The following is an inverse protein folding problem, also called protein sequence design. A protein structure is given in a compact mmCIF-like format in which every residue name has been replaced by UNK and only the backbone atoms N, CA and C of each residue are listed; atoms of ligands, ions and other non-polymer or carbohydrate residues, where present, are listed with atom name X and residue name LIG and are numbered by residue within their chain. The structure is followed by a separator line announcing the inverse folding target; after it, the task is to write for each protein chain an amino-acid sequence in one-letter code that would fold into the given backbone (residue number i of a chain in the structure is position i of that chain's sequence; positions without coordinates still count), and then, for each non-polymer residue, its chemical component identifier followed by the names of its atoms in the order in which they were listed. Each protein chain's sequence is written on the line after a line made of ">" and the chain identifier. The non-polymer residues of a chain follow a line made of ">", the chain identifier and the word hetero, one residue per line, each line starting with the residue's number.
data_IF_890175370799
#
_entry.id   IF_890175370799
#
_cell.length_a   1.000
_cell.length_b   1.000
_cell.length_c   1.000
_cell.angle_alpha   90.00
_cell.angle_beta   90.00
_cell.angle_gamma   90.00
#
_symmetry.space_group_name_H-M   'P 1'
#
loop_
_entity.id
_entity.type
_entity.pdbx_description
1 polymer ?
#
# COMPACT_ATOMS: atom_id res chain seq x y z
N UNK A 1 12.52 -2.34 9.40
CA UNK A 1 11.38 -2.05 8.10
C UNK A 1 11.96 -1.73 6.64
N UNK A 2 11.63 -1.80 5.94
CA UNK A 2 12.45 -1.90 4.08
C UNK A 2 12.21 0.01 4.45
N UNK A 3 13.30 0.24 3.64
CA UNK A 3 13.22 1.62 3.26
C UNK A 3 12.67 2.37 1.90
N UNK A 4 12.42 3.36 1.96
CA UNK A 4 11.26 3.86 0.76
C UNK A 4 12.16 5.29 0.32
N UNK A 5 12.48 5.77 -1.14
CA UNK A 5 13.14 6.69 -1.93
C UNK A 5 12.26 6.59 -3.15
N UNK A 6 11.60 8.20 -2.78
CA UNK A 6 10.83 9.00 -3.80
C UNK A 6 11.47 9.62 -4.97
N UNK A 7 11.59 9.22 -5.78
CA UNK A 7 12.40 10.02 -7.01
C UNK A 7 11.49 10.98 -8.21
N UNK A 8 12.00 12.16 -8.20
CA UNK A 8 11.10 12.79 -9.00
C UNK A 8 12.07 14.20 -9.45
N UNK A 9 11.80 14.37 -10.76
CA UNK A 9 12.11 15.68 -11.27
C UNK A 9 11.72 17.32 -10.38
N UNK A 10 10.83 17.00 -9.67
CA UNK A 10 10.53 18.05 -9.13
C UNK A 10 10.17 17.67 -7.38
N UNK A 11 11.55 18.56 -6.65
CA UNK A 11 11.11 18.14 -5.36
C UNK A 11 10.48 18.55 -4.22
N UNK A 12 9.78 19.79 -4.56
CA UNK A 12 8.27 20.13 -4.26
C UNK A 12 7.64 19.02 -4.60
N UNK A 13 7.05 18.21 -5.75
CA UNK A 13 6.20 17.01 -6.01
C UNK A 13 6.71 16.29 -4.74
N UNK A 14 7.94 15.92 -5.02
CA UNK A 14 8.49 14.90 -4.00
C UNK A 14 8.08 14.44 -2.53
N UNK A 15 8.29 16.28 -2.03
CA UNK A 15 8.23 16.14 -0.63
C UNK A 15 6.41 16.40 -0.36
N UNK A 16 5.69 17.10 -1.09
CA UNK A 16 4.57 17.05 -0.91
C UNK A 16 3.86 15.74 -1.01
N UNK A 17 4.52 14.39 -1.75
CA UNK A 17 3.42 13.16 -2.04
C UNK A 17 4.34 12.40 -0.81
N UNK A 18 5.76 12.61 -0.34
CA UNK A 18 6.24 11.91 0.73
C UNK A 18 5.37 12.69 2.19
N UNK A 19 4.69 13.77 1.94
CA UNK A 19 4.15 14.40 3.39
C UNK A 19 2.41 13.90 3.40
N UNK A 20 2.34 13.64 1.98
CA UNK A 20 0.88 13.14 2.03
C UNK A 20 0.67 11.53 2.57
N UNK A 21 1.79 10.52 2.03
CA UNK A 21 1.83 9.40 2.46
C UNK A 21 2.68 9.26 4.13
N UNK A 22 3.09 9.63 4.62
CA UNK A 22 3.39 9.50 5.86
C UNK A 22 2.34 10.03 7.13
N UNK A 23 1.76 11.21 6.15
CA UNK A 23 0.13 11.07 6.99
C UNK A 23 -0.62 9.69 7.01
N UNK A 24 -0.68 9.11 6.38
CA UNK A 24 -1.44 7.64 5.71
C UNK A 24 -0.49 6.67 6.78
N UNK A 25 0.78 6.92 7.07
CA UNK A 25 1.51 5.70 7.63
C UNK A 25 1.19 5.46 9.05
N UNK A 26 0.97 6.68 9.43
CA UNK A 26 0.00 6.38 11.50
C UNK A 26 1.59 6.77 12.23
N UNK A 27 1.93 5.89 14.03
CA UNK A 27 2.76 6.62 14.59
C UNK A 27 4.60 6.41 13.96
N UNK A 28 4.42 5.33 13.84
CA UNK A 28 5.70 4.78 13.24
C UNK A 28 5.71 4.34 11.76
N UNK A 29 5.86 4.86 10.92
CA UNK A 29 6.23 5.07 9.63
C UNK A 29 7.72 4.72 9.04
N UNK A 30 7.65 3.71 8.09
CA UNK A 30 8.99 3.81 7.00
C UNK A 30 10.29 5.33 7.18
N UNK A 31 11.35 4.27 7.04
CA UNK A 31 12.76 5.79 6.34
C UNK A 31 11.90 6.05 5.13
N UNK A 32 11.60 7.03 4.56
CA UNK A 32 11.62 7.81 3.49
C UNK A 32 12.74 8.94 3.19
N UNK A 33 13.44 8.72 1.92
CA UNK A 33 14.06 9.65 1.10
C UNK A 33 13.72 10.34 0.14
N UNK A 34 14.10 11.49 -0.02
CA UNK A 34 13.49 12.61 -1.85
C UNK A 34 15.14 12.20 -1.90
N UNK A 35 14.87 11.84 -3.20
CA UNK A 35 15.65 12.15 -4.33
C UNK A 35 15.39 12.74 -5.47
N UNK A 36 15.31 14.51 -5.99
CA UNK A 36 14.61 15.14 -6.38
C UNK A 36 15.00 16.39 -6.83
N UNK A 37 15.38 16.79 -8.08
CA UNK A 37 15.85 17.96 -8.31
C UNK A 37 17.00 17.79 -9.50
N UNK A 38 17.36 19.21 -9.97
CA UNK A 38 18.37 18.74 -11.16
C UNK A 38 19.55 19.96 -10.12
N UNK A 39 20.82 19.77 -10.29
CA UNK A 39 21.91 20.20 -9.63
C UNK A 39 21.66 21.74 -8.83
N UNK A 40 20.64 22.47 -9.85
CA UNK A 40 20.61 23.76 -9.44
C UNK A 40 18.91 24.16 -8.98
N UNK A 41 18.74 23.39 -8.20
CA UNK A 41 17.27 23.16 -7.86
C UNK A 41 16.12 23.24 -9.22
N UNK A 42 16.36 23.19 -10.55
CA UNK A 42 15.65 22.91 -11.12
C UNK A 42 14.84 21.65 -11.30
N UNK A 43 14.24 21.51 -12.35
CA UNK A 43 13.38 20.41 -12.72
C UNK A 43 14.49 19.31 -13.47
N UNK A 44 14.82 18.06 -12.81
CA UNK A 44 15.73 17.26 -13.48
C UNK A 44 15.68 16.43 -12.02
N UNK A 45 16.73 15.01 -12.24
CA UNK A 45 16.83 13.71 -11.54
C UNK A 45 18.63 13.67 -11.82
N UNK A 46 19.62 13.78 -10.40
CA UNK A 46 20.47 13.40 -10.34
C UNK A 46 21.22 11.94 -10.15
N UNK A 47 21.75 10.77 -10.44
CA UNK A 47 21.99 9.78 -10.62
C UNK A 47 22.92 9.50 -9.51
N UNK A 48 23.95 10.38 -9.12
CA UNK A 48 24.65 9.64 -7.81
C UNK A 48 23.69 10.57 -6.26
N UNK A 49 22.89 11.62 -6.20
CA UNK A 49 21.86 12.12 -5.57
C UNK A 49 20.94 10.75 -4.78
N UNK A 50 20.60 10.17 -5.81
CA UNK A 50 19.56 9.04 -5.94
C UNK A 50 20.19 7.64 -5.54
N UNK A 51 21.75 7.39 -5.76
CA UNK A 51 22.06 6.48 -4.88
C UNK A 51 22.46 6.62 -3.37
N UNK A 52 23.31 8.13 -3.13
CA UNK A 52 23.07 8.13 -1.95
C UNK A 52 22.06 8.16 -1.00
N UNK A 53 20.58 8.45 -1.84
CA UNK A 53 18.95 8.46 -1.16
C UNK A 53 19.19 6.83 -1.18
N UNK A 54 19.40 6.14 -1.89
CA UNK A 54 19.24 4.55 -1.46
C UNK A 54 19.83 3.79 -0.23
N UNK A 55 21.60 4.50 -0.36
CA UNK A 55 21.95 3.88 0.66
C UNK A 55 22.06 4.52 2.09
N UNK A 56 21.37 6.06 2.06
CA UNK A 56 20.60 6.05 3.64
C UNK A 56 19.17 5.62 4.32
N UNK A 57 18.49 5.32 3.15
CA UNK A 57 17.19 4.27 3.24
C UNK A 57 17.48 3.08 3.62
N UNK A 58 18.37 2.61 3.36
CA UNK A 58 18.72 0.78 3.60
C UNK A 58 18.94 0.46 4.89
N UNK A 59 18.18 -0.24 5.58
CA UNK A 59 18.82 -0.33 7.18
C UNK A 59 18.96 -2.02 6.85
N UNK A 60 19.09 -3.09 5.85
CA UNK A 60 19.35 -4.10 5.67
C UNK A 60 18.17 -5.03 5.70
N UNK A 61 16.71 -4.51 5.40
CA UNK A 61 15.42 -4.72 5.07
C UNK A 61 15.08 -4.88 3.33
N UNK A 62 16.37 -3.57 2.76
CA UNK A 62 15.74 -3.72 1.26
C UNK A 62 15.02 -2.24 1.15
N UNK A 63 15.37 -1.87 -0.40
CA UNK A 63 15.03 -0.59 -0.77
C UNK A 63 14.05 -0.37 -1.45
N UNK A 64 12.44 0.24 -1.58
CA UNK A 64 11.96 0.21 -2.84
C UNK A 64 11.96 1.81 -3.15
N UNK A 65 12.35 2.25 -4.49
CA UNK A 65 12.43 3.51 -5.34
C UNK A 65 10.99 3.44 -6.17
N UNK A 66 10.48 4.59 -5.67
CA UNK A 66 9.18 5.00 -7.07
C UNK A 66 10.27 6.58 -7.53
N UNK A 67 9.55 6.48 -8.68
CA UNK A 67 9.75 7.28 -10.05
C UNK A 67 8.70 7.37 -10.64
N UNK A 68 8.91 9.14 -10.73
CA UNK A 68 7.79 9.83 -11.41
C UNK A 68 7.75 9.57 -13.12
N UNK A 69 8.48 10.37 -13.74
CA UNK A 69 8.49 10.26 -15.27
C UNK A 69 9.47 9.46 -15.80
N UNK A 70 9.84 9.14 -17.08
CA UNK A 70 11.14 8.63 -18.12
C UNK A 70 12.14 8.51 -17.26
N UNK A 71 13.01 9.71 -17.57
CA UNK A 71 14.26 10.25 -17.08
C UNK A 71 14.63 10.27 -15.87
N UNK A 72 13.70 10.36 -14.50
CA UNK A 72 13.75 9.19 -13.53
C UNK A 72 14.08 8.17 -13.44
N UNK A 73 13.61 7.43 -13.96
CA UNK A 73 13.61 6.45 -14.26
C UNK A 73 15.18 6.08 -15.04
N UNK A 74 15.52 6.29 -16.04
CA UNK A 74 16.73 5.96 -16.47
C UNK A 74 18.23 6.78 -15.46
N UNK A 75 17.43 7.82 -14.70
CA UNK A 75 18.37 7.97 -13.68
C UNK A 75 18.87 6.99 -12.14
N UNK A 76 17.67 6.76 -12.20
CA UNK A 76 17.59 5.74 -11.04
C UNK A 76 18.13 4.23 -11.63
N UNK A 77 17.84 3.83 -12.78
CA UNK A 77 18.71 2.38 -13.07
C UNK A 77 20.15 3.07 -12.92
N UNK A 78 20.50 3.79 -13.66
CA UNK A 78 22.15 4.45 -13.99
C UNK A 78 22.66 4.30 -11.87
N UNK A 79 21.36 4.54 -11.61
CA UNK A 79 22.20 5.16 -9.95
C UNK A 79 22.26 3.44 -9.43
N UNK A 80 22.03 2.87 -9.64
CA UNK A 80 21.92 1.24 -9.01
C UNK A 80 23.87 0.96 -9.69
N UNK A 81 24.23 1.59 -10.27
CA UNK A 81 25.37 1.25 -10.40
C UNK A 81 26.43 2.09 -9.57
N UNK A 82 25.97 2.83 -9.01
CA UNK A 82 26.78 3.51 -7.56
C UNK A 82 26.52 3.15 -6.04
N UNK A 83 24.77 2.62 -5.71
CA UNK A 83 24.52 2.05 -4.99
C UNK A 83 25.49 1.27 -4.13
N UNK A 84 25.39 1.41 -3.02
CA UNK A 84 26.67 0.46 -1.86
C UNK A 84 26.09 -1.02 -2.35
N UNK A 85 24.68 -1.41 -1.89
CA UNK A 85 24.05 -2.69 -2.20
C UNK A 85 22.92 -2.70 -3.12
N UNK A 86 23.53 -2.58 -4.50
CA UNK A 86 22.59 -2.86 -5.23
C UNK A 86 21.29 -3.70 -5.11
N UNK A 87 21.76 -5.20 -4.94
CA UNK A 87 21.24 -6.10 -4.68
C UNK A 87 19.59 -5.84 -3.51
N UNK A 88 19.77 -4.77 -2.76
CA UNK A 88 18.51 -4.18 -1.70
C UNK A 88 17.70 -3.81 -2.14
N UNK A 89 17.74 -3.35 -3.59
CA UNK A 89 17.14 -2.11 -4.17
C UNK A 89 15.87 -2.91 -5.29
N UNK A 90 14.69 -2.30 -5.30
CA UNK A 90 13.77 -2.63 -5.75
C UNK A 90 13.36 -1.18 -6.79
N UNK A 91 13.41 -0.74 -7.80
CA UNK A 91 12.52 -0.04 -8.69
C UNK A 91 10.94 0.05 -9.12
N UNK A 92 10.25 0.61 -8.41
CA UNK A 92 8.96 -0.03 -8.76
C UNK A 92 8.28 0.55 -10.05
N UNK A 93 7.36 -0.04 -10.78
CA UNK A 93 6.74 0.82 -12.18
C UNK A 93 5.43 1.20 -11.68
N UNK A 94 4.81 1.26 -10.25
CA UNK A 94 3.93 2.06 -10.05
C UNK A 94 3.81 3.68 -9.81
N UNK A 95 2.87 3.99 -10.11
CA UNK A 95 2.29 5.49 -10.43
C UNK A 95 2.91 6.16 -9.30
N UNK A 96 3.48 7.19 -9.20
CA UNK A 96 4.24 7.72 -7.80
C UNK A 96 3.71 7.85 -6.61
N UNK A 97 2.70 9.37 -6.70
CA UNK A 97 1.67 9.54 -5.69
C UNK A 97 1.12 8.31 -4.61
N UNK A 98 0.06 7.30 -5.87
CA UNK A 98 -1.13 6.68 -5.35
C UNK A 98 0.20 5.17 -4.71
N UNK A 99 1.28 4.94 -5.48
CA UNK A 99 2.62 3.83 -4.89
C UNK A 99 3.32 4.14 -3.67
N UNK A 100 3.62 5.31 -3.61
CA UNK A 100 4.39 6.08 -2.45
C UNK A 100 3.41 6.02 -1.01
N UNK A 101 1.71 5.98 -1.60
CA UNK A 101 1.00 5.95 -0.46
C UNK A 101 0.67 4.50 0.10
N UNK A 102 0.34 3.95 -1.04
CA UNK A 102 0.67 2.51 -0.82
C UNK A 102 1.75 2.12 -0.39
N UNK A 103 2.84 2.16 -0.48
CA UNK A 103 4.33 1.38 -0.20
C UNK A 103 4.41 1.94 1.46
N UNK A 104 4.49 3.37 2.01
CA UNK A 104 4.36 3.65 3.11
C UNK A 104 3.20 3.30 4.21
N UNK A 105 2.18 3.20 3.70
CA UNK A 105 1.19 2.13 4.62
C UNK A 105 1.52 0.83 4.62
N UNK A 106 2.00 0.09 3.56
CA UNK A 106 1.74 -1.61 3.58
C UNK A 106 2.87 -1.93 4.76
N UNK A 107 4.26 -0.94 4.37
CA UNK A 107 5.13 -1.16 5.17
C UNK A 107 5.39 -0.92 6.67
N UNK A 108 4.79 0.56 6.94
CA UNK A 108 4.36 0.85 8.08
C UNK A 108 3.69 -0.39 8.77
N UNK A 109 3.08 -1.30 8.04
CA UNK A 109 1.87 -2.73 8.76
C UNK A 109 3.20 -3.84 8.89
N UNK A 110 4.59 -3.66 8.25
CA UNK A 110 5.68 -4.48 8.70
C UNK A 110 5.88 -5.70 7.42
N UNK A 111 5.18 -5.57 6.45
CA UNK A 111 5.41 -5.69 5.51
C UNK A 111 6.60 -5.94 4.98
N UNK A 112 7.25 -6.83 4.21
CA UNK A 112 8.58 -6.93 4.00
C UNK A 112 8.91 -6.56 2.08
N UNK A 113 9.80 -6.29 1.51
CA UNK A 113 10.28 -5.86 0.29
C UNK A 113 9.63 -6.35 -0.40
N UNK A 114 9.03 -7.82 -0.90
CA UNK A 114 8.74 -7.95 -1.94
C UNK A 114 7.08 -8.06 -1.73
N UNK A 115 6.50 -8.28 -0.89
CA UNK A 115 5.29 -7.86 -0.39
C UNK A 115 4.69 -6.93 -0.74
N UNK A 116 5.27 -5.38 -0.37
CA UNK A 116 4.98 -3.98 -0.32
C UNK A 116 5.29 -4.01 -2.03
N UNK A 117 6.64 -4.30 -2.51
CA UNK A 117 6.63 -4.33 -4.39
C UNK A 117 5.65 -4.89 -5.17
N UNK A 118 4.93 -6.34 -4.33
CA UNK A 118 3.76 -6.65 -5.12
C UNK A 118 2.71 -5.68 -5.11
N UNK A 119 2.32 -5.18 -3.84
CA UNK A 119 1.44 -4.20 -3.52
C UNK A 119 1.46 -3.55 -5.04
N UNK A 120 1.94 -2.08 -4.46
CA UNK A 120 2.54 -1.06 -5.30
C UNK A 120 2.36 -1.54 -6.88
N UNK A 121 2.59 -2.18 -7.27
CA UNK A 121 2.56 -2.45 -8.48
C UNK A 121 1.06 -2.59 -9.31
N UNK A 122 0.14 -2.72 -8.11
CA UNK A 122 -1.07 -2.71 -8.55
C UNK A 122 -1.96 -1.15 -8.10
N UNK A 123 -0.95 -0.66 -7.96
CA UNK A 123 -1.82 1.26 -7.72
C UNK A 123 -2.25 2.04 -8.44
N UNK A 124 -2.12 2.10 -9.67
CA UNK A 124 -2.94 2.50 -10.79
C UNK A 124 -4.29 1.48 -11.08
N UNK A 125 -4.02 0.39 -11.42
CA UNK A 125 -5.31 -0.54 -11.15
C UNK A 125 -6.73 -0.10 -10.33
N UNK A 126 -6.69 0.01 -9.25
CA UNK A 126 -7.35 0.66 -8.05
C UNK A 126 -8.00 1.66 -8.94
N UNK A 127 -7.55 2.99 -9.28
CA UNK A 127 -8.08 4.02 -9.70
C UNK A 127 -9.02 3.71 -11.00
N UNK A 128 -8.55 2.68 -11.83
CA UNK A 128 -9.21 2.51 -13.12
C UNK A 128 -10.36 1.68 -12.35
N UNK A 129 -10.60 0.99 -11.47
CA UNK A 129 -11.73 0.47 -10.81
C UNK A 129 -12.43 1.27 -10.43
N UNK A 130 -12.33 2.10 -9.89
CA UNK A 130 -13.02 2.98 -8.94
C UNK A 130 -13.97 4.17 -10.42
N UNK A 131 -13.22 4.29 -11.21
CA UNK A 131 -13.23 4.89 -11.95
C UNK A 131 -14.32 4.26 -13.20
N UNK A 132 -14.45 3.17 -13.29
CA UNK A 132 -15.08 2.17 -13.94
C UNK A 132 -14.77 1.99 -15.20
N UNK A 133 -13.54 2.22 -15.13
CA UNK A 133 -12.75 1.96 -16.71
C UNK A 133 -11.94 0.84 -16.34
N UNK A 134 -12.82 -0.32 -17.32
CA UNK A 134 -12.36 -1.31 -17.06
C UNK A 134 -11.30 -1.36 -18.71
N UNK A 135 -9.47 -1.51 -18.99
CA UNK A 135 -8.88 -1.51 -19.50
C UNK A 135 -8.71 -3.24 -19.33
N UNK A 136 -8.69 -3.55 -20.54
CA UNK A 136 -8.76 -5.24 -20.93
C UNK A 136 -8.02 -5.91 -20.00
N UNK A 137 -8.46 -6.74 -19.26
CA UNK A 137 -7.80 -8.19 -18.67
C UNK A 137 -6.41 -8.56 -18.49
N UNK A 138 -6.68 -7.99 -16.95
CA UNK A 138 -5.49 -7.66 -15.79
C UNK A 138 -6.33 -8.09 -14.58
N UNK A 139 -6.77 -9.36 -14.56
CA UNK A 139 -6.99 -10.06 -13.62
C UNK A 139 -6.24 -10.55 -12.89
N UNK A 140 -5.60 -9.94 -11.23
CA UNK A 140 -4.09 -10.47 -10.62
C UNK A 140 -4.88 -11.98 -10.42
N UNK A 141 -4.44 -12.74 -10.51
CA UNK A 141 -4.92 -14.34 -10.14
C UNK A 141 -5.02 -13.81 -8.94
N UNK A 142 -6.41 -14.72 -8.77
CA UNK A 142 -6.57 -15.07 -7.12
C UNK A 142 -5.48 -15.86 -6.79
N UNK A 143 -4.87 -16.39 -6.01
CA UNK A 143 -4.22 -17.53 -5.59
C UNK A 143 -5.37 -18.32 -5.76
N UNK A 144 -5.10 -19.36 -6.71
CA UNK A 144 -5.99 -20.46 -6.40
C UNK A 144 -5.98 -20.92 -4.85
N UNK A 145 -7.65 -20.75 -4.64
CA UNK A 145 -7.74 -21.51 -2.95
C UNK A 145 -7.24 -22.82 -3.16
N UNK A 146 -6.08 -23.39 -2.64
CA UNK A 146 -6.15 -24.62 -2.11
C UNK A 146 -6.52 -24.52 -1.24
N UNK A 147 -7.50 -25.76 -1.19
CA UNK A 147 -7.59 -26.68 -0.18
C UNK A 147 -7.11 -27.47 0.26
N UNK A 148 -6.61 -28.23 1.53
CA UNK A 148 -6.89 -29.26 1.83
C UNK A 148 -7.88 -29.01 3.27
N UNK A 149 -8.64 -29.89 3.20
CA UNK A 149 -9.12 -30.17 4.43
C UNK A 149 -8.43 -30.09 5.74
N UNK A 150 -8.89 -29.67 6.93
CA UNK A 150 -8.36 -29.53 8.30
C UNK A 150 -8.16 -28.19 8.58
N UNK A 151 -8.31 -26.88 7.95
CA UNK A 151 -8.07 -25.33 8.69
C UNK A 151 -9.35 -25.27 9.61
N UNK A 152 -9.00 -24.42 10.96
CA UNK A 152 -9.97 -23.96 11.83
C UNK A 152 -10.67 -23.05 10.78
N UNK A 153 -12.22 -23.28 10.75
CA UNK A 153 -13.17 -22.48 10.56
C UNK A 153 -13.12 -20.84 10.55
N UNK A 154 -12.82 -20.64 9.02
CA UNK A 154 -12.90 -19.32 9.27
C UNK A 154 -13.45 -18.26 10.33
N UNK A 155 -13.40 -17.71 11.24
CA UNK A 155 -14.01 -16.85 11.99
C UNK A 155 -14.48 -15.48 10.92
N UNK A 156 -15.60 -14.74 11.25
CA UNK A 156 -16.09 -14.00 10.68
C UNK A 156 -17.45 -13.23 11.00
N UNK A 157 -17.34 -12.01 10.63
CA UNK A 157 -18.79 -10.93 10.97
C UNK A 157 -19.56 -9.80 9.67
N UNK A 158 -20.71 -9.53 9.88
CA UNK A 158 -20.99 -8.85 9.03
C UNK A 158 -21.46 -7.90 9.43
N UNK A 159 -21.16 -6.45 8.63
CA UNK A 159 -21.72 -5.25 9.47
C UNK A 159 -21.99 -4.65 8.54
N UNK A 160 -22.70 -2.91 9.08
CA UNK A 160 -22.93 -2.20 7.42
C UNK A 160 -21.68 -0.95 7.81
N UNK A 161 -21.18 -0.36 6.84
CA UNK A 161 -20.62 0.90 7.17
C UNK A 161 -21.17 1.37 7.06
N UNK A 162 -20.22 2.57 8.52
CA UNK A 162 -21.42 3.95 8.66
C UNK A 162 -21.03 4.89 8.42
N UNK A 163 -19.83 5.00 8.27
CA UNK A 163 -18.49 6.35 8.22
C UNK A 163 -19.22 6.69 6.38
N UNK A 164 -19.16 8.34 6.88
CA UNK A 164 -19.72 9.20 5.30
C UNK A 164 -18.75 8.44 4.47
N UNK A 165 -17.70 8.37 4.80
CA UNK A 165 -16.59 8.11 3.58
C UNK A 165 -16.46 6.73 3.02
N UNK A 166 -16.83 5.77 3.57
CA UNK A 166 -16.82 4.68 3.38
C UNK A 166 -15.19 3.79 3.67
N UNK A 167 -14.98 2.49 2.83
CA UNK A 167 -13.75 2.76 2.79
C UNK A 167 -12.58 2.79 1.88
N UNK A 168 -12.60 4.76 1.91
CA UNK A 168 -12.07 5.28 1.16
C UNK A 168 -10.26 5.37 1.99
N UNK A 169 -9.53 6.33 1.27
CA UNK A 169 -8.22 5.75 1.91
C UNK A 169 -7.62 6.27 2.78
N UNK A 170 -8.72 7.50 4.30
CA UNK A 170 -7.93 7.27 5.47
C UNK A 170 -8.57 6.06 6.08
N UNK A 171 -9.98 5.79 6.35
CA UNK A 171 -10.65 4.35 6.85
C UNK A 171 -9.58 3.20 6.30
N UNK A 172 -9.23 3.19 4.86
CA UNK A 172 -8.85 2.06 4.70
C UNK A 172 -7.57 1.85 5.09
N UNK A 173 -6.93 2.98 5.26
CA UNK A 173 -5.35 2.56 5.77
C UNK A 173 -5.62 2.30 7.05
N UNK A 174 -6.80 3.22 7.99
CA UNK A 174 -6.69 2.62 9.42
C UNK A 174 -6.71 1.53 9.24
N UNK A 175 -7.84 0.42 8.77
CA UNK A 175 -8.02 -0.70 8.74
C UNK A 175 -7.29 -1.11 8.38
N UNK A 176 -6.09 -1.53 7.23
CA UNK A 176 -4.81 -2.25 6.80
C UNK A 176 -4.10 -2.35 8.25
N UNK A 177 -4.15 -1.13 9.37
CA UNK A 177 -2.84 -1.12 10.14
C UNK A 177 -3.36 -2.10 10.97
N UNK A 178 -4.83 -1.75 11.75
CA UNK A 178 -5.26 -2.94 12.65
C UNK A 178 -5.37 -4.18 11.87
N UNK A 179 -5.42 -4.65 10.91
CA UNK A 179 -5.77 -5.88 10.17
C UNK A 179 -4.08 -6.48 10.04
N UNK A 180 -2.95 -5.41 9.87
CA UNK A 180 -1.41 -5.64 9.85
C UNK A 180 -0.85 -5.96 10.99
N UNK A 181 -1.49 -5.59 12.31
CA UNK A 181 -0.76 -5.84 13.57
C UNK A 181 -1.19 -7.66 14.00
N UNK A 182 -2.19 -8.34 13.46
CA UNK A 182 -2.08 -9.74 13.94
C UNK A 182 -1.58 -10.55 13.36
N UNK A 183 -1.37 -11.85 13.33
CA UNK A 183 -1.23 -13.13 12.64
C UNK A 183 -2.02 -13.43 12.65
N UNK A 184 -2.82 -12.94 11.45
CA UNK A 184 -3.87 -13.57 11.15
C UNK A 184 -4.50 -13.15 9.60
N UNK A 185 -4.58 -14.42 8.41
CA UNK A 185 -5.19 -13.69 7.10
C UNK A 185 -6.56 -12.85 7.16
N UNK A 186 -6.43 -11.29 7.20
CA UNK A 186 -7.63 -11.33 7.32
C UNK A 186 -8.41 -10.73 5.53
N UNK A 187 -9.92 -11.11 5.65
CA UNK A 187 -10.24 -10.70 4.33
C UNK A 187 -11.44 -10.30 4.51
N UNK A 188 -12.05 -8.99 3.76
CA UNK A 188 -13.23 -8.50 3.50
C UNK A 188 -13.68 -8.62 1.98
N UNK A 189 -14.95 -8.97 1.96
CA UNK A 189 -16.34 -8.49 0.52
C UNK A 189 -17.19 -7.84 1.05
N UNK A 190 -17.62 -6.61 0.01
CA UNK A 190 -19.41 -6.34 -0.42
C UNK A 190 -19.89 -7.17 -0.87
N UNK A 191 -21.56 -7.63 0.44
CA UNK A 191 -22.03 -8.43 -0.17
C UNK A 191 -23.29 -7.61 -1.05
N UNK A 192 -23.40 -6.72 -1.35
CA UNK A 192 -23.96 -5.76 -2.17
C UNK A 192 -23.55 -5.85 -3.15
N UNK A 193 -22.02 -5.78 -3.52
CA UNK A 193 -21.56 -5.72 -5.23
C UNK A 193 -20.78 -6.95 -5.49
N UNK A 194 -21.56 -8.30 -5.30
CA UNK A 194 -21.06 -9.21 -5.69
C UNK A 194 -19.83 -9.40 -6.79
N UNK A 195 -18.77 -8.69 -5.71
CA UNK A 195 -17.41 -8.54 -5.93
C UNK A 195 -16.90 -9.97 -5.04
N UNK A 196 -15.76 -9.83 -6.17
CA UNK A 196 -14.61 -11.17 -4.55
C UNK A 196 -13.95 -10.39 -3.09
N UNK A 197 -13.94 -11.44 -2.88
CA UNK A 197 -13.09 -11.18 -1.27
C UNK A 197 -11.71 -10.80 -1.42
N UNK A 198 -11.13 -10.00 -0.95
CA UNK A 198 -10.12 -8.94 -0.85
C UNK A 198 -9.39 -8.89 0.40
N UNK A 199 -7.95 -9.11 0.12
CA UNK A 199 -7.33 -8.85 1.40
C UNK A 199 -7.40 -7.97 2.62
N UNK A 200 -7.65 -7.96 3.52
CA UNK A 200 -8.08 -6.98 4.41
C UNK A 200 -6.83 -5.84 4.84
N UNK A 201 -5.45 -6.71 4.24
CA UNK A 201 -3.83 -5.73 4.33
C UNK A 201 -3.73 -4.95 3.55
N UNK A 202 -4.27 -5.00 2.03
CA UNK A 202 -4.30 -4.29 1.45
C UNK A 202 -5.20 -3.13 0.77
N UNK A 203 -4.31 -2.03 0.83
CA UNK A 203 -4.90 -0.55 0.88
C UNK A 203 -5.48 -0.61 -0.71
N UNK A 204 -5.05 -0.67 -1.80
CA UNK A 204 -5.23 -0.68 -2.83
C UNK A 204 -6.70 -1.59 -3.24
N UNK A 205 -6.19 -3.13 -2.47
CA UNK A 205 -7.78 -3.75 -3.09
C UNK A 205 -8.86 -3.05 -2.36
N UNK A 206 -8.68 -2.77 -0.78
CA UNK A 206 -9.97 -1.92 -0.05
C UNK A 206 -10.53 -0.56 -1.04
N UNK A 207 -9.58 0.09 -1.40
CA UNK A 207 -10.01 1.38 -2.16
C UNK A 207 -10.83 0.60 -3.26
N UNK A 208 -10.38 -0.05 -3.93
CA UNK A 208 -10.77 -1.04 -5.51
C UNK A 208 -12.25 -1.55 -4.90
N UNK A 209 -12.43 -2.06 -3.98
CA UNK A 209 -13.96 -2.99 -3.77
C UNK A 209 -14.61 -1.62 -3.40
N UNK A 210 -14.47 -0.18 -3.17
CA UNK A 210 -15.44 0.70 -3.43
C UNK A 210 -16.62 1.04 -2.49
N UNK A 211 -16.49 0.28 -1.18
CA UNK A 211 -17.69 0.01 0.09
C UNK A 211 -18.06 1.70 0.19
N UNK A 212 -19.10 1.76 0.55
CA UNK A 212 -19.77 3.00 0.53
C UNK A 212 -20.62 3.30 2.17
N UNK A 213 -20.82 4.44 2.50
CA UNK A 213 -22.09 4.19 3.13
C UNK A 213 -22.90 3.57 3.39
N UNK A 214 -23.54 2.66 3.94
CA UNK A 214 -24.61 1.60 4.10
C UNK A 214 -24.23 0.63 3.50
N UNK A 215 -23.07 -0.09 3.04
CA UNK A 215 -22.47 -0.93 1.93
C UNK A 215 -22.80 -2.09 3.20
N UNK A 216 -23.18 -3.26 2.79
CA UNK A 216 -23.15 -4.22 3.80
C UNK A 216 -21.65 -5.16 3.45
N UNK A 217 -20.80 -5.23 4.45
CA UNK A 217 -19.68 -5.91 4.37
C UNK A 217 -19.45 -7.12 5.60
N UNK A 218 -18.59 -8.23 4.91
CA UNK A 218 -18.37 -9.67 5.87
C UNK A 218 -16.91 -8.95 6.01
N UNK A 219 -16.78 -9.03 7.03
CA UNK A 219 -14.76 -9.73 7.32
C UNK A 219 -14.61 -10.61 7.90
N UNK A 220 -13.59 -11.29 7.55
CA UNK A 220 -13.26 -12.56 7.72
C UNK A 220 -11.72 -13.22 8.27
N UNK A 221 -11.56 -13.87 9.21
CA UNK A 221 -10.13 -13.60 9.45
C UNK A 221 -9.63 -15.44 9.96
N UNK A 222 -8.76 -15.89 9.58
CA UNK A 222 -7.71 -17.36 10.21
C UNK A 222 -6.69 -17.04 10.49
N UNK A 223 -6.10 -17.83 11.52
CA UNK A 223 -4.92 -17.68 12.01
C UNK A 223 -4.90 -17.61 13.43
N UNK A 224 -3.86 -17.55 14.30
CA UNK A 224 -3.74 -17.62 15.48
C UNK A 224 -4.42 -16.18 16.25
N UNK A 225 -4.63 -14.90 15.74
CA UNK A 225 -5.06 -14.32 16.65
C UNK A 225 -6.30 -13.52 15.43
N UNK A 226 -7.21 -14.10 14.96
CA UNK A 226 -8.59 -14.10 13.88
C UNK A 226 -9.05 -13.15 14.88
N UNK A 227 -9.71 -14.02 16.43
CA UNK A 227 -10.69 -13.15 17.21
C UNK A 227 -10.87 -11.87 17.81
N UNK A 228 -9.09 -11.52 18.05
CA UNK A 228 -8.91 -10.29 18.32
C UNK A 228 -8.56 -9.41 16.90
N UNK A 229 -8.05 -9.80 16.25
CA UNK A 229 -8.27 -9.09 14.42
C UNK A 229 -9.73 -8.70 14.51
N UNK A 230 -10.59 -9.07 14.49
CA UNK A 230 -11.92 -9.56 13.84
C UNK A 230 -12.41 -8.49 15.07
N UNK A 231 -12.15 -8.72 16.40
CA UNK A 231 -13.22 -7.44 17.56
C UNK A 231 -12.68 -6.20 17.07
N UNK A 232 -11.24 -6.05 17.28
CA UNK A 232 -10.82 -4.34 16.74
C UNK A 232 -11.26 -3.51 15.44
N UNK A 233 -11.25 -4.82 14.64
CA UNK A 233 -12.01 -4.31 13.21
C UNK A 233 -13.50 -4.06 13.57
N UNK A 234 -14.50 -4.46 13.91
CA UNK A 234 -15.63 -4.54 13.91
C UNK A 234 -15.49 -2.95 14.74
N UNK A 235 -14.94 -2.97 15.77
CA UNK A 235 -14.63 -1.84 16.73
C UNK A 235 -14.44 -0.38 16.03
N UNK A 236 -13.56 -0.37 15.06
CA UNK A 236 -13.42 0.53 14.10
C UNK A 236 -14.37 0.79 12.50
N UNK A 237 -15.26 -0.07 12.52
CA UNK A 237 -15.79 -0.27 11.55
C UNK A 237 -17.31 0.48 12.25
N UNK A 238 -17.98 -0.10 13.41
CA UNK A 238 -18.83 0.31 14.41
C UNK A 238 -18.74 1.84 15.01
N UNK A 239 -17.52 2.17 15.31
CA UNK A 239 -16.96 3.28 15.47
C UNK A 239 -17.23 4.67 14.47
N UNK A 240 -17.43 4.00 12.98
CA UNK A 240 -17.17 5.02 11.67
C UNK A 240 -15.60 5.26 11.58
N UNK A 241 -14.66 4.92 11.94
CA UNK A 241 -13.29 4.83 11.84
C UNK A 241 -13.13 6.73 12.56
N UNK A 242 -13.59 7.37 13.51
CA UNK A 242 -13.62 8.48 14.02
C UNK A 242 -14.59 9.44 13.08
N UNK A 243 -15.30 8.80 12.15
CA UNK A 243 -15.81 10.14 11.07
C UNK A 243 -17.02 9.92 11.67
N UNK A 244 -17.80 11.24 11.87
CA UNK A 244 -19.14 11.29 12.27
C UNK A 244 -19.98 12.07 10.77
#
# INVERSE_FOLDING_TARGET
>A
MIGIVAVSHSRALAEAAMELALQMGGAEPPVVRVAAGGPDDDLGTDAVAIAAAMDEADSGDGVLVLMDLGSAILSAETALEFAAVPEHVRLSPAPFVEGLVAAVVTAAGGAGLDEVAAEVAGAGEAKRRQLGSTADGAQQPARPASAPDDEPAAQAFETVVVNPSGLHARPAATFVKAASRYDADVRIVDLDAGSDEVSGRSLLALMALGVRRGSRVRVSATGPQAAQALDELRTLIDDGFGEH
#
